data_IF_460985184422
#
_entry.id   IF_460985184422
#
_cell.length_a   1.000
_cell.length_b   1.000
_cell.length_c   1.000
_cell.angle_alpha   90.00
_cell.angle_beta   90.00
_cell.angle_gamma   90.00
#
_symmetry.space_group_name_H-M   'P 1'
#
loop_
_entity.id
_entity.type
_entity.pdbx_description
1 polymer ?
#
# COMPACT_ATOMS: atom_id res chain seq x y z
N UNK A 1 9.14 15.83 3.50
CA UNK A 1 7.88 15.96 4.50
C UNK A 1 7.00 15.21 3.68
N UNK A 2 5.73 14.72 4.11
CA UNK A 2 4.54 14.31 3.54
C UNK A 2 3.62 14.42 4.54
N UNK A 3 2.44 14.31 4.28
CA UNK A 3 1.28 14.03 4.83
C UNK A 3 0.49 12.87 4.54
N UNK A 4 0.30 12.37 5.90
CA UNK A 4 -0.94 11.13 5.59
C UNK A 4 -2.43 11.31 6.48
N UNK A 5 -3.48 11.11 6.25
CA UNK A 5 -4.73 10.34 6.81
C UNK A 5 -4.36 9.72 7.51
N UNK A 6 -4.92 9.66 8.51
CA UNK A 6 -5.36 8.46 9.43
C UNK A 6 -7.10 7.92 9.15
N UNK A 7 -7.60 6.52 9.25
CA UNK A 7 -8.87 6.41 9.26
C UNK A 7 -8.80 5.22 10.21
N UNK A 8 -9.87 4.99 10.86
CA UNK A 8 -10.21 4.18 11.98
C UNK A 8 -11.56 3.71 12.02
N UNK A 9 -11.94 2.19 11.99
CA UNK A 9 -12.93 1.58 12.42
C UNK A 9 -13.11 0.63 13.47
N UNK A 10 -13.68 0.74 14.38
CA UNK A 10 -13.75 0.16 15.55
C UNK A 10 -14.64 -0.80 15.73
N UNK A 11 -14.67 -2.25 15.94
CA UNK A 11 -15.65 -3.31 15.99
C UNK A 11 -15.64 -4.21 17.02
N UNK A 12 -16.84 -3.93 18.00
CA UNK A 12 -17.30 -4.25 19.18
C UNK A 12 -17.83 -6.01 18.83
N UNK A 13 -17.70 -6.74 19.80
CA UNK A 13 -18.75 -7.59 19.98
C UNK A 13 -20.37 -7.21 20.26
N UNK A 14 -21.49 -8.06 20.09
CA UNK A 14 -22.41 -7.76 20.48
C UNK A 14 -22.67 -7.83 22.14
N UNK A 15 -22.03 -8.29 22.57
CA UNK A 15 -21.94 -8.42 24.76
C UNK A 15 -20.88 -8.42 25.14
N UNK A 16 -20.19 -7.43 24.40
CA UNK A 16 -19.74 -6.50 25.38
C UNK A 16 -19.56 -5.81 26.66
N UNK A 17 -19.07 -6.36 27.35
CA UNK A 17 -19.28 -4.97 28.99
C UNK A 17 -18.01 -4.06 28.89
N UNK A 18 -17.76 -2.70 28.61
CA UNK A 18 -16.72 -2.12 28.31
C UNK A 18 -16.62 -1.86 30.05
N UNK A 19 -15.00 -1.39 29.97
CA UNK A 19 -14.40 -1.37 31.25
C UNK A 19 -13.52 0.24 31.12
N UNK A 20 -12.92 0.91 31.91
CA UNK A 20 -12.11 1.73 32.16
C UNK A 20 -10.96 1.19 30.87
N UNK A 21 -10.33 0.31 31.03
CA UNK A 21 -9.10 0.05 29.73
C UNK A 21 -9.42 -0.37 28.65
N UNK A 22 -10.58 -0.73 28.38
CA UNK A 22 -11.26 -0.79 26.92
C UNK A 22 -11.99 0.63 26.21
N UNK A 23 -12.53 1.70 27.17
CA UNK A 23 -12.90 2.84 27.02
C UNK A 23 -11.33 3.76 26.62
N UNK A 24 -10.37 3.54 27.48
CA UNK A 24 -9.54 4.01 27.04
C UNK A 24 -8.93 3.51 25.69
N UNK A 25 -8.85 2.59 25.13
CA UNK A 25 -8.38 1.94 23.98
C UNK A 25 -9.28 2.66 22.95
N UNK A 26 -10.79 2.51 23.40
CA UNK A 26 -11.49 3.50 22.33
C UNK A 26 -11.29 5.08 21.62
N UNK A 27 -10.83 5.43 23.17
CA UNK A 27 -10.96 6.81 23.40
C UNK A 27 -9.95 7.33 22.63
N UNK A 28 -8.43 6.69 22.30
CA UNK A 28 -7.17 6.56 21.71
C UNK A 28 -7.90 6.67 20.21
N UNK A 29 -8.23 5.67 20.04
CA UNK A 29 -8.22 5.39 18.24
C UNK A 29 -9.51 6.02 17.51
N UNK A 30 -10.43 6.63 18.35
CA UNK A 30 -11.56 7.93 18.31
C UNK A 30 -10.94 9.29 18.06
N UNK A 31 -9.68 9.28 18.68
CA UNK A 31 -8.87 11.02 18.74
C UNK A 31 -7.98 10.59 17.41
N UNK A 32 -7.35 9.86 17.01
CA UNK A 32 -6.70 9.85 15.85
C UNK A 32 -7.56 9.76 14.66
N UNK A 33 -8.94 9.24 14.67
CA UNK A 33 -10.02 9.15 13.32
C UNK A 33 -10.00 10.45 12.66
N UNK A 34 -10.03 10.38 11.39
CA UNK A 34 -10.19 11.28 10.43
C UNK A 34 -9.19 12.36 10.53
N UNK A 35 -7.47 12.38 11.17
CA UNK A 35 -6.77 13.23 11.47
C UNK A 35 -5.58 13.13 9.97
N UNK A 36 -4.97 14.47 10.41
CA UNK A 36 -4.02 14.66 9.61
C UNK A 36 -2.63 14.28 10.25
N UNK A 37 -1.79 13.63 9.90
CA UNK A 37 -0.55 13.59 10.32
C UNK A 37 0.79 14.19 9.35
N UNK A 38 1.34 14.87 9.84
CA UNK A 38 2.59 15.55 9.46
C UNK A 38 3.89 14.50 9.74
N UNK A 39 4.49 14.43 8.35
CA UNK A 39 5.73 12.99 8.90
C UNK A 39 6.65 13.95 7.77
N UNK A 40 7.91 14.22 8.48
CA UNK A 40 9.27 14.64 8.53
C UNK A 40 10.27 14.24 8.72
N UNK A 41 11.23 13.40 7.58
CA UNK A 41 12.71 12.92 7.42
C UNK A 41 13.56 13.95 7.94
N UNK A 42 13.71 13.88 9.41
CA UNK A 42 15.08 14.76 9.30
C UNK A 42 16.17 14.38 8.91
N UNK A 43 16.67 13.18 8.57
CA UNK A 43 17.59 12.93 8.18
C UNK A 43 18.18 11.47 7.92
N UNK A 44 18.82 11.61 6.50
CA UNK A 44 19.27 10.00 5.69
C UNK A 44 20.42 9.95 5.87
N UNK A 45 21.12 9.35 7.06
CA UNK A 45 22.75 8.75 7.02
C UNK A 45 22.30 7.49 6.78
N UNK A 46 22.17 6.78 5.50
CA UNK A 46 21.74 5.31 5.20
C UNK A 46 23.22 4.96 6.11
N UNK A 47 23.04 3.53 6.66
CA UNK A 47 21.24 2.67 6.98
C UNK A 47 20.67 3.35 7.92
N UNK A 48 21.14 4.66 8.88
CA UNK A 48 20.13 4.82 9.51
C UNK A 48 19.49 6.47 9.15
N UNK A 49 18.12 6.17 9.95
CA UNK A 49 17.18 7.27 9.57
C UNK A 49 16.38 8.45 11.02
N UNK A 50 16.21 9.18 11.25
CA UNK A 50 15.45 10.40 11.94
C UNK A 50 14.23 10.41 11.22
N UNK A 51 12.94 10.07 11.62
CA UNK A 51 11.68 10.64 11.38
C UNK A 51 10.80 11.25 12.54
N UNK A 52 9.89 12.41 12.27
CA UNK A 52 9.17 13.15 13.17
C UNK A 52 8.04 13.07 12.54
N UNK A 53 6.92 12.59 13.28
CA UNK A 53 5.68 12.30 12.99
C UNK A 53 4.84 12.90 14.31
N UNK A 54 4.21 14.48 13.39
CA UNK A 54 3.15 15.12 14.36
C UNK A 54 2.00 14.94 14.05
N UNK A 55 1.26 14.26 14.99
CA UNK A 55 -0.13 13.85 15.42
C UNK A 55 -1.15 15.28 15.55
N UNK A 56 -1.96 15.60 14.31
CA UNK A 56 -3.36 16.45 14.83
C UNK A 56 -4.20 15.46 15.54
N UNK A 57 -4.77 15.49 16.41
CA UNK A 57 -5.63 14.37 17.34
C UNK A 57 -6.90 15.68 17.56
N UNK A 58 -7.65 14.80 17.43
CA UNK A 58 -8.99 15.79 18.07
C UNK A 58 -9.06 16.82 19.61
N UNK A 59 -8.21 15.72 20.16
CA UNK A 59 -7.86 16.61 21.63
C UNK A 59 -6.68 17.20 21.88
N UNK A 60 -5.62 17.68 20.99
CA UNK A 60 -4.65 17.99 20.10
C UNK A 60 -3.55 17.68 19.69
N UNK A 61 -2.08 17.97 20.16
CA UNK A 61 -1.13 18.17 19.34
C UNK A 61 -0.40 17.21 19.62
N UNK A 62 0.25 15.79 19.07
CA UNK A 62 1.32 15.10 19.50
C UNK A 62 2.43 14.55 18.46
N UNK A 63 3.32 14.94 19.40
CA UNK A 63 4.50 14.98 18.35
C UNK A 63 5.97 13.73 18.79
N UNK A 64 6.07 12.31 18.30
CA UNK A 64 6.74 11.48 18.19
C UNK A 64 8.07 11.42 17.08
N UNK A 65 8.90 11.42 17.94
CA UNK A 65 10.35 10.68 17.04
C UNK A 65 10.79 9.35 17.17
N UNK A 66 10.89 8.71 15.87
CA UNK A 66 11.67 7.65 15.51
C UNK A 66 13.11 7.63 14.62
N UNK A 67 14.11 7.15 15.69
CA UNK A 67 15.26 7.10 15.03
C UNK A 67 15.57 5.91 15.21
N UNK A 68 16.33 4.96 13.86
CA UNK A 68 16.48 3.73 13.37
C UNK A 68 17.20 3.51 12.52
N UNK A 69 17.27 2.14 12.26
CA UNK A 69 18.28 1.59 11.27
C UNK A 69 17.27 1.06 10.05
N UNK A 70 17.33 1.15 8.99
CA UNK A 70 16.49 0.77 7.75
C UNK A 70 16.73 -0.42 7.48
N UNK A 71 18.14 -1.34 7.64
CA UNK A 71 18.30 -2.51 7.42
C UNK A 71 17.91 -3.64 8.90
N UNK A 72 18.35 -3.15 9.91
CA UNK A 72 17.70 -3.71 11.22
C UNK A 72 16.64 -3.54 11.63
N UNK A 73 15.48 -2.54 11.09
CA UNK A 73 14.43 -2.22 11.93
C UNK A 73 14.11 -1.93 13.41
N UNK A 74 15.69 -1.87 13.93
CA UNK A 74 15.64 -1.32 14.99
C UNK A 74 15.90 0.03 15.59
N UNK A 75 15.30 0.84 16.59
CA UNK A 75 14.79 0.45 17.65
C UNK A 75 12.87 -0.13 17.33
N UNK A 76 12.41 0.79 16.56
CA UNK A 76 11.53 0.63 16.05
C UNK A 76 11.01 1.85 14.98
N UNK A 77 11.23 1.42 13.65
CA UNK A 77 10.83 2.64 12.68
C UNK A 77 9.52 2.23 12.44
N UNK A 78 8.75 1.59 12.68
CA UNK A 78 7.16 1.69 12.67
C UNK A 78 6.43 1.79 11.34
N UNK A 79 6.96 0.96 10.42
CA UNK A 79 7.14 0.94 9.36
C UNK A 79 7.06 2.01 8.14
N UNK A 80 7.10 3.35 8.77
CA UNK A 80 6.98 4.58 8.39
C UNK A 80 8.18 4.86 6.78
N UNK A 81 9.16 3.61 7.28
CA UNK A 81 10.49 3.46 6.07
C UNK A 81 10.81 2.11 6.14
N UNK A 82 11.74 1.89 4.92
CA UNK A 82 12.28 0.75 4.50
C UNK A 82 13.61 0.73 3.36
N UNK A 83 13.90 -0.25 4.01
CA UNK A 83 14.91 0.66 2.39
C UNK A 83 14.72 0.36 1.09
N UNK A 84 15.41 1.63 0.24
CA UNK A 84 14.66 1.27 -0.93
C UNK A 84 15.54 0.54 -1.92
N UNK A 85 14.51 0.68 -2.95
CA UNK A 85 14.86 -0.69 -4.34
C UNK A 85 14.61 -1.96 -3.98
N UNK A 86 13.85 -2.16 -2.70
CA UNK A 86 13.46 -3.69 -2.47
C UNK A 86 12.54 -4.13 -3.77
N UNK A 87 12.81 -5.54 -3.43
CA UNK A 87 12.17 -6.38 -5.16
C UNK A 87 11.33 -7.73 -4.14
N UNK A 88 10.61 -7.95 -5.36
CA UNK A 88 9.58 -9.36 -4.46
C UNK A 88 10.73 -10.61 -4.36
N UNK A 89 9.95 -10.68 -3.09
CA UNK A 89 11.46 -12.32 -2.14
C UNK A 89 12.10 -11.60 -1.25
N UNK A 90 12.81 -10.00 -1.32
CA UNK A 90 13.34 -9.70 -0.74
C UNK A 90 12.86 -9.27 0.36
N UNK A 91 13.72 -9.44 2.13
CA UNK A 91 13.08 -8.75 3.58
C UNK A 91 13.40 -7.52 3.19
N UNK A 92 12.25 -7.16 4.21
CA UNK A 92 11.76 -5.53 4.79
C UNK A 92 12.96 -5.39 5.33
N UNK A 93 13.90 -6.15 6.27
CA UNK A 93 14.99 -6.06 7.08
C UNK A 93 16.16 -7.24 6.90
N UNK A 94 16.97 -6.76 6.81
CA UNK A 94 18.29 -7.46 7.07
C UNK A 94 18.89 -8.25 8.21
N UNK A 95 18.36 -8.58 8.98
CA UNK A 95 18.75 -9.22 10.80
C UNK A 95 19.12 -10.61 10.47
N UNK A 96 20.67 -10.68 10.73
CA UNK A 96 21.37 -11.96 10.77
C UNK A 96 20.48 -13.23 12.04
N UNK A 97 19.67 -14.03 11.52
CA UNK A 97 19.33 -15.34 11.89
C UNK A 97 18.41 -15.14 12.86
N UNK A 98 16.83 -15.47 12.69
CA UNK A 98 16.15 -16.18 13.70
C UNK A 98 14.47 -16.78 13.47
N UNK A 99 14.31 -14.87 13.13
CA UNK A 99 12.74 -14.71 12.62
C UNK A 99 12.15 -14.43 11.52
N UNK A 100 11.05 -14.70 11.45
CA UNK A 100 10.55 -14.88 10.16
C UNK A 100 10.22 -13.37 9.70
N UNK A 101 11.20 -12.69 9.15
CA UNK A 101 10.97 -11.47 8.66
C UNK A 101 10.35 -11.38 7.32
N UNK A 102 9.00 -10.13 7.66
CA UNK A 102 8.38 -10.22 6.15
C UNK A 102 9.04 -9.92 5.14
N UNK A 103 8.71 -10.45 3.57
CA UNK A 103 9.37 -10.49 2.49
C UNK A 103 8.27 -9.40 1.50
N UNK A 104 8.81 -8.41 0.58
CA UNK A 104 8.55 -7.76 -0.47
C UNK A 104 7.60 -9.20 -0.87
N UNK A 105 6.34 -8.66 -1.21
CA UNK A 105 5.00 -10.01 -1.72
C UNK A 105 4.63 -9.70 -3.25
N UNK A 106 5.01 -8.44 -3.28
CA UNK A 106 4.55 -7.66 -4.64
C UNK A 106 4.85 -6.69 -4.91
N UNK A 107 4.96 -6.06 -6.62
CA UNK A 107 5.73 -4.64 -7.33
C UNK A 107 4.42 -4.49 -7.88
N UNK A 108 3.57 -2.81 -7.63
CA UNK A 108 2.78 -2.77 -8.50
C UNK A 108 2.87 -0.96 -8.74
N UNK A 109 2.38 -0.72 -9.75
CA UNK A 109 1.92 0.72 -9.92
C UNK A 109 0.74 1.34 -9.33
N UNK A 110 0.55 2.16 -8.38
CA UNK A 110 -0.02 2.50 -7.83
C UNK A 110 -0.44 4.09 -7.54
N UNK A 111 -1.97 4.98 -7.23
CA UNK A 111 -1.78 6.11 -7.24
C UNK A 111 -1.85 6.35 -5.46
N UNK A 112 -0.62 8.09 -5.09
CA UNK A 112 -0.44 7.79 -4.08
C UNK A 112 -0.12 9.36 -4.15
N UNK A 113 -0.49 10.03 -3.33
CA UNK A 113 -0.56 11.97 -3.13
C UNK A 113 -0.34 12.29 -4.42
N UNK A 114 -1.65 12.07 -5.29
CA UNK A 114 -1.75 12.33 -6.75
C UNK A 114 -0.38 12.32 -7.90
N UNK A 115 0.09 11.25 -7.09
CA UNK A 115 1.17 10.81 -8.01
C UNK A 115 0.72 9.15 -8.43
N UNK A 116 1.50 8.57 -9.70
CA UNK A 116 1.65 7.06 -10.01
C UNK A 116 2.76 6.59 -9.51
N UNK A 117 3.00 5.91 -8.44
CA UNK A 117 4.47 5.45 -7.94
C UNK A 117 4.73 3.72 -8.45
N UNK A 118 6.00 3.32 -8.31
CA UNK A 118 6.22 2.09 -8.38
C UNK A 118 6.05 1.61 -7.05
N UNK A 119 5.72 1.16 -6.42
CA UNK A 119 5.29 0.25 -5.12
C UNK A 119 6.01 -0.96 -4.67
N UNK A 120 6.33 -1.18 -3.80
CA UNK A 120 6.42 -2.81 -2.88
C UNK A 120 5.17 -2.99 -1.97
N UNK A 121 5.33 -3.82 -1.62
CA UNK A 121 4.03 -4.64 -0.98
C UNK A 121 4.34 -5.58 -0.16
N UNK A 122 4.24 -5.84 1.46
CA UNK A 122 4.31 -6.61 2.14
C UNK A 122 2.73 -6.84 2.91
N UNK A 123 2.55 -8.30 3.36
CA UNK A 123 1.36 -8.56 4.34
C UNK A 123 2.34 -9.30 5.69
N UNK A 124 1.91 -9.03 6.67
CA UNK A 124 2.49 -9.81 7.77
C UNK A 124 1.74 -9.78 9.08
N UNK A 125 2.05 -10.58 9.58
CA UNK A 125 1.06 -10.83 11.04
C UNK A 125 2.77 -10.73 12.27
N UNK A 126 2.22 -9.63 13.18
CA UNK A 126 2.95 -9.81 14.48
C UNK A 126 2.55 -10.87 15.39
N UNK A 127 3.59 -11.43 16.42
CA UNK A 127 3.52 -11.93 17.58
C UNK A 127 2.08 -11.82 18.67
N UNK A 128 1.68 -12.35 18.95
CA UNK A 128 0.86 -11.85 19.98
C UNK A 128 1.70 -11.22 21.03
N UNK A 129 1.13 -9.85 21.29
CA UNK A 129 2.19 -8.82 21.89
C UNK A 129 1.26 -8.17 23.40
N UNK A 130 1.67 -8.31 24.35
CA UNK A 130 0.76 -7.56 25.53
C UNK A 130 -0.92 -7.99 25.38
N UNK A 131 -1.37 -9.29 24.72
CA UNK A 131 -2.68 -9.29 24.48
C UNK A 131 -3.29 -9.00 23.42
N UNK A 132 -2.54 -8.28 22.23
CA UNK A 132 -2.95 -7.64 21.12
C UNK A 132 -2.09 -8.48 20.19
N UNK A 133 -3.08 -9.08 18.96
CA UNK A 133 -2.78 -9.50 18.03
C UNK A 133 -2.90 -8.87 16.60
N UNK A 134 -1.75 -8.77 15.78
CA UNK A 134 -1.73 -7.70 14.91
C UNK A 134 -1.49 -8.16 13.39
N UNK A 135 -1.98 -7.82 12.89
CA UNK A 135 -1.50 -7.60 11.31
C UNK A 135 -1.91 -6.45 10.20
N UNK A 136 -0.88 -6.87 9.43
CA UNK A 136 -0.55 -5.78 8.54
C UNK A 136 -0.18 -5.74 6.73
N UNK A 137 -1.08 -5.21 6.18
CA UNK A 137 -0.91 -4.68 4.66
C UNK A 137 -0.49 -3.39 4.34
N UNK A 138 0.99 -3.57 3.77
CA UNK A 138 1.97 -2.35 4.07
C UNK A 138 2.35 -1.98 2.37
N UNK A 139 2.07 -0.92 2.04
CA UNK A 139 2.83 0.00 0.74
C UNK A 139 4.07 0.93 1.11
N UNK A 140 5.22 0.45 0.34
CA UNK A 140 5.92 2.05 0.24
C UNK A 140 6.38 1.91 -0.87
N UNK A 141 7.10 3.41 -1.52
CA UNK A 141 7.27 3.81 -2.60
C UNK A 141 9.01 3.30 -2.92
N UNK A 142 8.94 2.49 -3.74
CA UNK A 142 9.83 1.44 -4.31
C UNK A 142 11.37 2.16 -4.41
N UNK A 143 10.90 3.57 -4.45
CA UNK A 143 12.33 4.45 -5.02
C UNK A 143 13.04 5.18 -3.91
N UNK A 144 12.12 5.42 -2.85
CA UNK A 144 12.74 6.41 -1.70
C UNK A 144 12.39 5.09 -0.37
N UNK A 145 11.79 4.24 -0.40
CA UNK A 145 11.31 3.12 0.66
C UNK A 145 10.47 3.61 1.35
N UNK A 146 9.48 5.02 1.83
CA UNK A 146 8.86 5.68 2.08
C UNK A 146 7.58 5.09 2.48
N UNK A 147 6.68 4.94 3.53
CA UNK A 147 5.57 4.32 3.74
C UNK A 147 4.31 5.33 2.17
N UNK A 148 4.04 4.67 1.60
CA UNK A 148 2.63 5.20 0.91
C UNK A 148 1.33 4.98 1.84
N UNK A 149 1.24 4.04 2.07
CA UNK A 149 -0.29 3.25 2.39
C UNK A 149 0.11 2.34 3.49
N UNK A 150 -1.02 1.75 4.80
CA UNK A 150 -0.82 0.99 5.80
C UNK A 150 -2.26 0.86 6.13
N UNK A 151 -2.77 -0.56 5.63
CA UNK A 151 -3.91 -0.77 6.68
C UNK A 151 -3.43 -1.81 7.89
N UNK A 152 -4.08 -1.76 9.19
CA UNK A 152 -3.90 -2.50 10.30
C UNK A 152 -4.54 -3.00 10.65
N UNK A 153 -4.69 -3.89 11.42
CA UNK A 153 -6.09 -4.86 12.47
C UNK A 153 -5.54 -5.38 13.34
N UNK A 154 -6.09 -4.25 14.45
CA UNK A 154 -5.89 -5.44 15.82
C UNK A 154 -6.64 -6.13 16.90
N UNK A 155 -6.14 -6.98 16.83
CA UNK A 155 -7.27 -7.71 17.75
C UNK A 155 -6.91 -7.41 19.30
N UNK A 156 -7.35 -6.94 20.08
CA UNK A 156 -7.28 -6.85 21.37
C UNK A 156 -7.76 -7.85 22.10
N UNK A 157 -7.15 -9.02 22.58
CA UNK A 157 -7.93 -10.12 23.65
C UNK A 157 -8.26 -10.36 25.10
N UNK A 158 -9.12 -10.95 25.05
CA UNK A 158 -9.26 -11.40 26.76
C UNK A 158 -7.89 -11.95 27.11
N UNK A 159 -8.15 -12.57 28.32
CA UNK A 159 -7.21 -13.96 29.59
C UNK A 159 -7.66 -15.16 28.62
N UNK A 160 -8.77 -15.37 27.83
CA UNK A 160 -9.08 -16.89 26.78
C UNK A 160 -8.68 -16.52 25.97
N UNK A 161 -7.94 -15.16 25.15
CA UNK A 161 -7.40 -14.98 23.84
C UNK A 161 -8.68 -14.86 23.10
N UNK A 162 -9.56 -14.78 23.39
CA UNK A 162 -11.31 -13.75 22.70
C UNK A 162 -10.70 -12.30 22.16
N UNK A 163 -11.65 -12.44 21.11
CA UNK A 163 -11.27 -10.73 20.59
C UNK A 163 -12.02 -9.38 21.19
N UNK A 164 -11.62 -8.74 22.29
CA UNK A 164 -12.88 -7.73 22.82
C UNK A 164 -13.28 -7.14 21.92
N UNK A 165 -12.27 -6.54 21.36
CA UNK A 165 -12.11 -5.19 20.28
C UNK A 165 -11.28 -5.49 19.50
N UNK A 166 -12.04 -5.19 18.26
CA UNK A 166 -11.31 -5.06 16.79
C UNK A 166 -11.34 -3.44 16.64
N UNK A 167 -9.83 -3.40 16.08
CA UNK A 167 -9.27 -1.91 15.34
C UNK A 167 -8.85 -2.06 14.16
N UNK A 168 -9.09 -1.18 13.21
CA UNK A 168 -8.97 -1.47 11.58
C UNK A 168 -8.34 0.27 10.97
N UNK A 169 -7.17 0.46 11.47
CA UNK A 169 -6.58 1.25 11.49
C UNK A 169 -5.86 1.76 9.61
N UNK A 170 -6.39 2.49 8.69
CA UNK A 170 -5.95 2.67 7.30
C UNK A 170 -5.03 4.38 7.78
N UNK A 171 -3.80 4.03 7.19
CA UNK A 171 -3.10 5.28 6.71
C UNK A 171 -2.42 5.68 5.32
N UNK A 172 -3.03 6.50 4.84
CA UNK A 172 -2.36 6.91 3.62
C UNK A 172 -1.93 8.32 2.99
N UNK A 173 -0.79 8.43 2.45
CA UNK A 173 -0.09 9.58 2.12
C UNK A 173 -0.64 10.29 0.86
N UNK A 174 -1.15 11.53 1.48
CA UNK A 174 -2.03 12.88 0.32
C UNK A 174 -1.15 13.67 -0.27
N UNK A 175 -0.24 13.68 0.60
CA UNK A 175 0.74 14.84 0.41
C UNK A 175 1.96 14.96 0.43
N UNK A 176 2.80 15.69 -0.18
CA UNK A 176 4.27 15.15 -0.24
C UNK A 176 5.30 16.35 -1.11
N UNK A 177 6.36 16.27 -0.44
CA UNK A 177 7.54 17.22 -1.43
C UNK A 177 8.66 16.41 -1.90
N UNK A 178 8.22 15.00 -1.54
CA UNK A 178 9.80 14.11 -1.82
C UNK A 178 9.76 13.81 -3.53
N UNK A 179 8.68 13.67 -3.69
CA UNK A 179 8.18 13.50 -5.35
C UNK A 179 7.69 14.47 -6.12
N UNK A 180 8.08 14.51 -7.60
CA UNK A 180 8.03 15.59 -8.52
C UNK A 180 7.21 14.20 -9.82
N UNK A 181 6.29 15.20 -10.42
CA UNK A 181 6.16 14.48 -11.69
C UNK A 181 6.60 13.80 -12.26
N UNK A 182 7.87 13.92 -13.07
CA UNK A 182 9.28 13.97 -13.44
C UNK A 182 9.60 12.13 -12.70
N UNK A 183 9.65 12.17 -11.49
CA UNK A 183 9.54 11.21 -10.95
C UNK A 183 8.22 9.24 -10.91
N UNK A 184 7.50 10.02 -12.22
CA UNK A 184 6.52 9.27 -12.25
C UNK A 184 7.40 7.57 -13.04
N UNK A 185 6.99 6.57 -12.25
CA UNK A 185 7.38 5.24 -13.17
C UNK A 185 7.64 5.37 -14.91
N UNK A 186 8.54 5.14 -15.28
CA UNK A 186 8.47 4.80 -16.91
C UNK A 186 7.40 4.12 -17.47
N UNK A 187 6.32 4.62 -17.52
CA UNK A 187 5.34 3.02 -18.22
C UNK A 187 5.63 3.00 -19.71
N UNK A 188 6.62 3.26 -20.09
CA UNK A 188 7.46 2.26 -21.56
C UNK A 188 8.15 1.37 -21.10
N UNK A 189 8.59 1.49 -19.70
CA UNK A 189 9.48 0.35 -19.64
C UNK A 189 9.38 -1.44 -19.07
N UNK A 190 8.01 -1.09 -18.59
CA UNK A 190 6.79 -2.20 -18.17
C UNK A 190 6.10 -2.41 -18.65
N UNK A 191 5.91 -1.62 -19.89
CA UNK A 191 4.29 -2.14 -20.82
C UNK A 191 5.35 -2.28 -22.23
N UNK A 192 6.29 -2.58 -22.54
CA UNK A 192 7.09 -3.16 -23.75
C UNK A 192 6.29 -4.55 -23.63
N UNK A 193 5.72 -4.14 -24.84
CA UNK A 193 4.71 -4.84 -26.12
C UNK A 193 3.27 -5.25 -25.65
N UNK A 194 3.06 -5.50 -24.99
CA UNK A 194 1.77 -5.83 -24.77
C UNK A 194 0.30 -4.66 -25.29
N UNK A 195 0.71 -3.56 -24.30
CA UNK A 195 -1.05 -2.80 -25.33
C UNK A 195 -0.50 -2.47 -26.79
N UNK A 196 0.63 -2.47 -27.45
CA UNK A 196 0.91 -2.43 -28.69
C UNK A 196 0.46 -3.47 -29.40
N UNK A 197 0.91 -4.63 -28.85
CA UNK A 197 0.55 -5.97 -29.65
C UNK A 197 -0.65 -6.68 -29.48
N UNK A 198 -1.55 -6.24 -28.67
CA UNK A 198 -3.38 -6.09 -28.42
C UNK A 198 -3.85 -5.19 -29.64
N UNK A 199 -3.37 -4.03 -29.70
CA UNK A 199 -3.80 -2.83 -30.89
C UNK A 199 -3.26 -3.86 -32.28
N UNK A 200 -2.28 -3.99 -32.17
CA UNK A 200 -1.71 -4.60 -33.37
C UNK A 200 -2.48 -5.85 -33.99
N UNK A 201 -2.90 -6.88 -33.15
CA UNK A 201 -3.59 -8.22 -33.03
C UNK A 201 -4.97 -7.20 -33.52
N UNK A 202 -5.43 -6.73 -32.36
CA UNK A 202 -7.06 -6.57 -32.68
C UNK A 202 -7.07 -5.67 -34.10
N UNK A 203 -6.29 -4.89 -34.26
CA UNK A 203 -6.48 -4.54 -35.95
C UNK A 203 -6.10 -5.34 -37.10
N UNK A 204 -5.50 -6.31 -36.62
CA UNK A 204 -4.92 -7.71 -37.85
C UNK A 204 -6.21 -8.02 -37.85
N UNK A 205 -6.91 -8.64 -37.24
CA UNK A 205 -8.27 -9.23 -36.84
C UNK A 205 -9.64 -8.80 -37.56
N UNK A 206 -9.89 -7.48 -37.55
CA UNK A 206 -10.36 -7.12 -37.85
C UNK A 206 -10.23 -6.64 -39.43
N UNK A 207 -9.23 -6.46 -39.70
CA UNK A 207 -8.88 -6.22 -41.53
C UNK A 207 -9.05 -7.77 -42.02
N UNK A 208 -8.83 -8.77 -41.76
CA UNK A 208 -8.85 -10.20 -41.59
C UNK A 208 -10.48 -10.12 -41.45
N UNK A 209 -11.37 -9.88 -40.93
CA UNK A 209 -12.95 -9.72 -41.02
C UNK A 209 -13.42 -8.99 -42.28
N UNK A 210 -13.18 -7.90 -42.38
CA UNK A 210 -13.41 -6.96 -43.32
C UNK A 210 -13.29 -7.80 -44.66
N UNK A 211 -11.47 -7.52 -45.45
CA UNK A 211 -11.02 -8.76 -46.45
C UNK A 211 -12.47 -10.20 -46.68
N UNK A 212 -12.73 -10.80 -45.38
CA UNK A 212 -13.38 -11.91 -45.92
C UNK A 212 -14.60 -11.51 -45.98
N UNK A 213 -15.22 -10.32 -45.35
CA UNK A 213 -16.72 -9.58 -45.87
C UNK A 213 -16.91 -9.56 -46.94
N UNK A 214 -15.82 -8.62 -47.72
CA UNK A 214 -15.32 -7.78 -48.87
C UNK A 214 -15.63 -9.15 -50.05
N UNK A 215 -14.81 -10.14 -49.73
CA UNK A 215 -14.61 -11.44 -50.75
C UNK A 215 -16.41 -12.32 -50.79
N UNK A 216 -16.41 -12.16 -49.39
CA UNK A 216 -18.19 -12.60 -49.78
C UNK A 216 -19.04 -12.18 -50.27
N UNK A 217 -19.09 -10.73 -50.19
CA UNK A 217 -19.74 -10.00 -50.80
C UNK A 217 -19.65 -9.05 -52.39
N UNK A 218 -18.27 -10.10 -52.73
CA UNK A 218 -18.25 -10.04 -54.01
C UNK A 218 -18.41 -11.51 -54.45
N UNK A 219 -18.55 -12.76 -54.17
CA UNK A 219 -18.81 -13.82 -54.68
C UNK A 219 -20.49 -13.69 -54.53
N UNK A 220 -21.38 -13.09 -53.78
CA UNK A 220 -22.59 -13.26 -54.32
C UNK A 220 -23.13 -12.35 -55.05
N UNK A 221 -22.56 -11.39 -55.37
CA UNK A 221 -22.60 -9.99 -56.39
C UNK A 221 -22.57 -10.94 -57.97
N UNK A 222 -21.68 -11.52 -57.95
CA UNK A 222 -21.14 -12.63 -59.34
C UNK A 222 -22.07 -13.50 -59.26
N UNK A 223 -22.87 -14.19 -58.36
CA UNK A 223 -23.44 -15.68 -58.07
C UNK A 223 -25.28 -14.80 -58.80
N UNK A 224 -25.66 -13.41 -58.77
CA UNK A 224 -27.18 -12.71 -58.92
C UNK A 224 -26.64 -12.22 -59.95
N UNK A 225 -25.93 -11.76 -60.54
CA UNK A 225 -25.47 -11.73 -61.96
C UNK A 225 -25.56 -13.04 -63.32
N UNK A 226 -25.52 -13.70 -62.81
CA UNK A 226 -25.97 -14.92 -63.53
C UNK A 226 -26.91 -15.52 -63.63
N UNK A 227 -28.11 -14.67 -62.83
CA UNK A 227 -29.91 -15.25 -62.42
C UNK A 227 -30.33 -14.42 -62.98
N UNK A 228 -30.21 -13.48 -64.16
CA UNK A 228 -30.84 -12.23 -64.91
C UNK A 228 -30.46 -12.29 -66.12
#
# INVERSE_FOLDING_TARGET
MYKVTVSVKIVLPEDITTNEKIEKIIDYYESINNTLWNVTIEYVKYPNFRITVEKHLKNGKSTEEYEGNVETGNPDLNMWIISANLSTGAPIYKLNSSEKIPCIKDEAIHPFANLTRKTVYANFSLPIENGIESSFGVFWDKKTGVLCGMSSTQDYLDQDFKPVIRVVTNIVIIETSMWTENDYPDLNTQNGNWFWTYLTATLGIISLILLLFFIKRRKRKSVKRRRK
#
